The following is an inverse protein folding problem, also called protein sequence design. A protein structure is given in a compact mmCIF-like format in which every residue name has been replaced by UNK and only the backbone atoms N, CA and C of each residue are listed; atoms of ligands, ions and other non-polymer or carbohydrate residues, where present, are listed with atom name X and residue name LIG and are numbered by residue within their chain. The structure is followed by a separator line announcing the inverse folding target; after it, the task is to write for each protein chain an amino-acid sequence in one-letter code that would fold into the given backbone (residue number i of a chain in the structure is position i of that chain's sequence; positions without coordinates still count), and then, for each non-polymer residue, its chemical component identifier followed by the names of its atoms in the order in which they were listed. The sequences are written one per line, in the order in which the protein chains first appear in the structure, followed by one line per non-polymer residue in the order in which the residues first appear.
data_IF_144632619907
#
_entry.id   IF_144632619907
#
_cell.length_a   1.000
_cell.length_b   1.000
_cell.length_c   1.000
_cell.angle_alpha   90.00
_cell.angle_beta   90.00
_cell.angle_gamma   90.00
#
_symmetry.space_group_name_H-M   'P 1'
#
loop_
_entity.id
_entity.type
_entity.pdbx_description
1 polymer ?
#
# COMPACT_ATOMS: atom_id res chain seq x y z
N UNK A 1 -16.44 20.00 8.38
CA UNK A 1 -16.15 19.80 9.78
C UNK A 1 -17.23 20.33 11.06
N UNK A 2 -18.15 20.96 10.93
CA UNK A 2 -18.67 21.37 12.23
C UNK A 2 -19.64 20.41 12.33
N UNK A 3 -20.10 19.24 11.44
CA UNK A 3 -20.75 17.82 11.81
C UNK A 3 -19.94 16.78 12.00
N UNK A 4 -18.57 16.80 11.98
CA UNK A 4 -17.77 16.06 12.57
C UNK A 4 -17.46 15.92 13.75
N UNK A 5 -17.42 14.46 14.83
CA UNK A 5 -18.08 14.78 16.19
C UNK A 5 -16.16 13.83 16.71
N UNK A 6 -15.57 13.85 15.54
CA UNK A 6 -14.02 13.43 15.89
C UNK A 6 -13.28 14.61 16.39
N UNK A 7 -12.71 14.05 17.74
CA UNK A 7 -11.79 15.34 18.51
C UNK A 7 -10.96 16.06 17.52
N UNK A 8 -10.09 15.20 16.66
CA UNK A 8 -8.73 15.50 15.92
C UNK A 8 -9.37 16.18 14.70
N UNK A 9 -9.18 17.34 14.26
CA UNK A 9 -9.92 18.01 13.15
C UNK A 9 -9.07 19.07 12.14
N UNK A 10 -8.35 18.18 10.97
CA UNK A 10 -7.75 19.13 10.31
C UNK A 10 -7.96 19.98 9.35
N UNK A 11 -8.80 21.16 9.14
CA UNK A 11 -9.19 22.39 8.15
C UNK A 11 -7.77 22.34 7.09
N UNK A 12 -8.40 21.83 5.58
CA UNK A 12 -7.71 22.33 4.52
C UNK A 12 -8.40 22.79 3.86
N UNK A 13 -7.17 23.80 2.67
CA UNK A 13 -7.41 24.72 2.00
C UNK A 13 -8.12 26.01 2.58
N UNK A 14 -7.45 26.33 3.77
CA UNK A 14 -8.19 27.67 4.34
C UNK A 14 -8.52 29.18 3.72
N UNK A 15 -7.04 29.09 2.76
CA UNK A 15 -6.94 30.09 2.09
C UNK A 15 -7.48 30.78 1.14
N UNK A 16 -8.23 30.06 0.01
CA UNK A 16 -8.32 30.06 -0.62
C UNK A 16 -9.95 29.39 -1.11
N UNK A 17 -10.88 28.83 -0.47
CA UNK A 17 -11.86 28.47 -0.78
C UNK A 17 -13.17 28.09 -0.24
N UNK A 18 -13.55 29.19 1.09
CA UNK A 18 -14.46 29.28 1.60
C UNK A 18 -15.64 28.11 1.87
N UNK A 19 -15.01 27.15 2.25
CA UNK A 19 -15.68 25.54 2.13
C UNK A 19 -15.81 25.13 1.22
N UNK A 20 -15.95 25.12 0.10
CA UNK A 20 -16.59 24.99 -1.33
C UNK A 20 -15.93 23.51 -1.74
N UNK A 21 -14.93 23.16 -0.98
CA UNK A 21 -13.76 21.81 -1.16
C UNK A 21 -12.97 22.34 -2.05
N UNK A 22 -12.62 20.95 -3.32
CA UNK A 22 -11.96 20.64 -4.13
C UNK A 22 -13.06 20.60 -5.84
N UNK A 23 -14.06 20.47 -6.05
CA UNK A 23 -14.50 20.22 -7.00
C UNK A 23 -14.26 18.87 -7.52
N UNK A 24 -13.88 17.99 -7.31
CA UNK A 24 -13.62 17.16 -8.29
C UNK A 24 -11.48 17.46 -8.73
N UNK A 25 -11.11 18.04 -8.03
CA UNK A 25 -9.87 18.48 -8.74
C UNK A 25 -8.93 17.76 -7.78
N UNK A 26 -8.74 16.80 -8.33
CA UNK A 26 -7.47 15.64 -7.55
C UNK A 26 -6.04 16.54 -6.68
N UNK A 27 -5.53 17.04 -8.24
CA UNK A 27 -4.62 17.82 -7.82
C UNK A 27 -4.64 19.23 -6.74
N UNK A 28 -6.02 19.97 -6.61
CA UNK A 28 -5.83 20.63 -5.80
C UNK A 28 -6.31 20.05 -4.30
N UNK A 29 -7.01 18.96 -4.07
CA UNK A 29 -6.78 17.74 -3.31
C UNK A 29 -5.18 17.73 -2.47
N UNK A 30 -4.36 17.50 -3.15
CA UNK A 30 -3.19 16.86 -3.37
C UNK A 30 -2.70 18.58 -2.69
N UNK A 31 -2.72 19.54 -3.32
CA UNK A 31 -1.91 20.80 -2.62
C UNK A 31 -2.44 21.49 -1.47
N UNK A 32 -3.78 20.88 -1.27
CA UNK A 32 -4.53 21.53 0.22
C UNK A 32 -3.75 20.40 1.40
N UNK A 33 -3.48 19.40 1.05
CA UNK A 33 -2.65 18.30 1.82
C UNK A 33 -1.50 18.80 1.76
N UNK A 34 -0.70 19.00 1.13
CA UNK A 34 0.86 19.23 0.81
C UNK A 34 1.20 20.83 1.67
N UNK A 35 0.03 21.64 1.43
CA UNK A 35 0.33 22.79 2.21
C UNK A 35 0.05 22.92 4.06
N UNK A 36 -0.67 21.84 4.09
CA UNK A 36 -1.05 21.27 5.34
C UNK A 36 0.14 20.47 6.32
N UNK A 37 0.99 19.59 5.42
CA UNK A 37 2.38 18.33 5.69
C UNK A 37 2.97 18.78 7.14
N UNK A 38 3.30 20.06 8.17
CA UNK A 38 3.96 19.54 8.91
C UNK A 38 2.53 19.63 9.82
N UNK A 39 1.52 20.23 9.75
CA UNK A 39 0.65 19.69 10.68
C UNK A 39 0.10 18.44 10.65
N UNK A 40 -0.06 17.57 9.80
CA UNK A 40 -0.46 16.31 9.38
C UNK A 40 0.30 15.24 9.84
N UNK A 41 1.86 15.69 9.94
CA UNK A 41 3.12 14.96 9.89
C UNK A 41 3.04 15.07 11.43
N UNK A 42 2.85 16.01 11.99
CA UNK A 42 2.78 16.08 13.79
C UNK A 42 1.98 15.63 14.45
N UNK A 43 0.97 15.60 13.63
CA UNK A 43 0.07 14.34 14.76
C UNK A 43 -0.11 12.85 14.29
N UNK A 44 0.42 12.59 13.24
CA UNK A 44 1.08 11.01 12.72
C UNK A 44 2.85 10.62 13.46
N UNK A 45 3.24 11.49 14.21
CA UNK A 45 4.56 11.15 14.71
C UNK A 45 4.23 10.30 15.51
N UNK A 46 5.09 8.99 15.45
CA UNK A 46 5.38 8.13 16.40
C UNK A 46 3.95 6.78 16.07
N UNK A 47 3.04 7.22 15.14
CA UNK A 47 1.84 5.88 14.86
C UNK A 47 2.72 4.86 14.08
N UNK A 48 2.70 3.72 14.50
CA UNK A 48 3.19 2.28 14.08
C UNK A 48 2.22 1.64 12.89
N UNK A 49 1.20 2.32 13.10
CA UNK A 49 0.13 1.93 11.83
C UNK A 49 -0.48 3.19 11.75
N UNK A 50 -1.12 3.52 10.52
CA UNK A 50 -2.01 4.79 9.98
C UNK A 50 -2.97 4.08 9.09
N UNK A 51 -4.39 4.06 9.62
CA UNK A 51 -5.18 3.40 8.39
C UNK A 51 -5.79 4.88 8.18
N UNK A 52 -5.94 4.48 6.55
CA UNK A 52 -6.58 6.20 5.89
C UNK A 52 -7.51 5.79 5.11
N UNK A 53 -8.88 6.35 5.35
CA UNK A 53 -10.25 6.64 5.13
C UNK A 53 -10.19 7.08 3.96
N UNK A 54 -10.55 6.61 2.90
CA UNK A 54 -11.29 8.00 1.86
C UNK A 54 -11.63 7.45 0.52
N UNK A 55 -13.18 8.70 0.25
CA UNK A 55 -13.69 7.93 -0.90
C UNK A 55 -12.92 8.12 -2.16
N UNK A 56 -12.52 7.75 -2.94
CA UNK A 56 -12.69 7.50 -4.42
C UNK A 56 -13.46 8.72 -5.22
N UNK A 57 -12.64 9.36 -6.57
CA UNK A 57 -13.47 9.78 -7.79
C UNK A 57 -13.79 11.60 -7.21
N UNK A 58 -13.45 12.11 -5.71
CA UNK A 58 -13.27 13.41 -5.25
C UNK A 58 -12.15 14.35 -5.21
N UNK A 59 -12.03 15.16 -5.44
CA UNK A 59 -10.78 15.84 -5.07
C UNK A 59 -10.12 15.65 -4.32
N UNK A 60 -10.68 15.39 -2.93
CA UNK A 60 -9.97 15.48 -1.41
C UNK A 60 -9.48 14.45 -1.47
N UNK A 61 -10.70 13.37 -1.50
CA UNK A 61 -10.29 11.82 -1.08
C UNK A 61 -9.59 11.57 -2.76
N UNK A 62 -9.13 11.35 -3.49
CA UNK A 62 -8.64 10.77 -4.65
C UNK A 62 -6.92 12.33 -4.88
N UNK A 63 -7.28 13.34 -4.37
CA UNK A 63 -5.88 13.72 -4.75
C UNK A 63 -4.88 13.69 -3.26
N UNK A 64 -5.83 13.92 -2.24
CA UNK A 64 -5.36 14.07 -0.96
C UNK A 64 -4.66 12.88 0.07
N UNK A 65 -5.53 11.55 -0.33
CA UNK A 65 -5.85 10.26 0.26
C UNK A 65 -3.93 9.81 0.14
N UNK A 66 -3.52 10.13 -1.15
CA UNK A 66 -1.99 9.53 -1.39
C UNK A 66 -0.90 10.49 -0.66
N UNK A 67 -0.95 11.96 -0.32
CA UNK A 67 -0.14 12.71 0.11
C UNK A 67 -0.31 12.26 1.47
N UNK A 68 -1.35 12.10 2.52
CA UNK A 68 -1.42 11.51 3.40
C UNK A 68 -0.47 9.92 3.68
N UNK A 69 -0.43 9.47 2.70
CA UNK A 69 -0.23 8.16 2.71
C UNK A 69 1.57 8.17 2.81
N UNK A 70 2.06 9.47 1.37
CA UNK A 70 3.15 9.65 1.93
C UNK A 70 3.97 10.17 3.29
N UNK A 71 3.63 10.68 3.90
CA UNK A 71 3.72 11.64 5.14
C UNK A 71 3.74 10.39 6.22
N UNK A 72 2.85 9.60 5.98
CA UNK A 72 2.53 8.72 7.23
C UNK A 72 4.20 8.02 6.57
N UNK A 73 4.04 7.53 5.56
CA UNK A 73 5.15 6.37 5.04
C UNK A 73 6.76 6.92 5.65
N UNK A 74 6.87 8.23 5.39
CA UNK A 74 7.65 9.23 5.97
C UNK A 74 8.37 9.28 7.09
N UNK A 75 7.01 9.12 7.90
CA UNK A 75 6.97 8.76 9.10
C UNK A 75 7.03 7.87 10.11
N UNK A 76 7.56 6.62 9.18
CA UNK A 76 8.20 4.80 9.16
C UNK A 76 6.50 4.32 9.74
N UNK A 77 5.19 4.88 9.67
CA UNK A 77 4.30 4.48 9.77
C UNK A 77 4.22 2.79 8.92
N UNK A 78 3.12 1.54 9.31
CA UNK A 78 2.45 1.28 8.34
C UNK A 78 1.36 1.71 7.53
N UNK A 79 1.46 2.01 6.13
CA UNK A 79 0.09 2.43 5.54
C UNK A 79 -1.02 1.85 5.10
N UNK A 80 -2.19 1.45 5.59
CA UNK A 80 -2.91 0.93 5.13
C UNK A 80 -4.01 1.98 4.76
N UNK A 81 -4.68 1.17 3.40
CA UNK A 81 -5.81 2.54 3.02
C UNK A 81 -7.29 1.80 2.51
N UNK A 82 -8.42 2.02 3.16
CA UNK A 82 -9.50 1.42 2.95
C UNK A 82 -10.14 2.87 2.09
N UNK A 83 -10.17 2.30 0.53
CA UNK A 83 -10.69 3.41 -0.66
C UNK A 83 -11.99 2.61 -0.96
N UNK A 84 -12.73 3.80 -0.75
CA UNK A 84 -14.18 3.60 -1.09
C UNK A 84 -14.54 4.53 -2.43
N UNK A 85 -14.53 3.27 -3.35
CA UNK A 85 -15.42 3.52 -4.69
C UNK A 85 -17.02 3.78 -4.35
N UNK A 86 -16.87 4.93 -5.53
CA UNK A 86 -18.20 5.16 -5.35
C UNK A 86 -19.12 4.20 -6.47
N UNK A 87 -20.43 5.07 -6.23
CA UNK A 87 -21.33 3.71 -6.84
C UNK A 87 -21.37 4.48 -8.52
N UNK A 88 -21.86 3.67 -9.26
CA UNK A 88 -21.96 3.41 -10.74
C UNK A 88 -22.76 4.64 -11.11
N UNK A 89 -23.40 5.25 -10.52
CA UNK A 89 -24.38 6.55 -10.54
C UNK A 89 -23.92 7.40 -10.33
N UNK A 90 -22.54 7.16 -9.57
CA UNK A 90 -21.93 8.91 -9.29
C UNK A 90 -21.52 9.42 -10.65
N UNK A 91 -21.10 8.51 -11.50
CA UNK A 91 -19.90 8.35 -12.59
C UNK A 91 -18.96 9.16 -13.25
N UNK A 92 -18.43 8.63 -11.37
CA UNK A 92 -16.64 9.00 -10.95
C UNK A 92 -15.92 7.65 -11.18
N UNK A 93 -16.22 6.46 -11.68
CA UNK A 93 -15.13 5.73 -11.88
C UNK A 93 -13.93 5.75 -12.25
N UNK A 94 -13.74 6.86 -13.52
CA UNK A 94 -12.59 7.23 -13.97
C UNK A 94 -11.48 7.78 -12.98
N UNK A 95 -12.04 8.47 -12.52
CA UNK A 95 -10.96 9.53 -11.54
C UNK A 95 -10.69 8.61 -10.47
N UNK A 96 -11.85 7.71 -9.65
CA UNK A 96 -11.74 6.83 -8.87
C UNK A 96 -10.44 6.15 -8.98
N UNK A 97 -10.41 5.59 -10.13
CA UNK A 97 -9.27 4.65 -10.97
C UNK A 97 -8.30 4.68 -10.86
N UNK A 98 -8.01 5.99 -11.24
CA UNK A 98 -6.63 7.31 -11.63
C UNK A 98 -6.07 7.32 -9.86
N UNK A 99 -7.19 8.23 -9.20
CA UNK A 99 -6.72 8.05 -7.83
C UNK A 99 -6.11 6.56 -6.84
N UNK A 100 -6.92 5.75 -6.88
CA UNK A 100 -6.35 4.72 -6.75
C UNK A 100 -4.93 3.63 -6.73
N UNK A 101 -4.38 3.72 -8.37
CA UNK A 101 -3.60 3.58 -9.04
C UNK A 101 -1.95 4.69 -8.05
N UNK A 102 -2.43 5.83 -7.55
CA UNK A 102 -1.70 7.07 -7.28
C UNK A 102 -1.78 6.30 -5.81
N UNK A 103 -2.61 6.07 -5.10
CA UNK A 103 -2.55 5.32 -3.41
C UNK A 103 -2.01 4.12 -3.55
N UNK A 104 -1.99 3.53 -4.56
CA UNK A 104 -1.46 2.17 -4.51
C UNK A 104 0.17 1.73 -4.17
N UNK A 105 0.86 2.99 -5.58
CA UNK A 105 2.29 3.28 -5.00
C UNK A 105 2.68 3.61 -3.90
N UNK A 106 2.18 4.08 -3.15
CA UNK A 106 2.27 4.45 -2.12
C UNK A 106 2.22 4.29 -0.67
N UNK A 107 0.61 3.60 0.02
CA UNK A 107 0.27 3.11 0.80
C UNK A 107 1.03 1.47 1.03
N UNK A 108 1.57 0.92 1.81
CA UNK A 108 1.84 -0.49 2.03
C UNK A 108 0.67 -1.50 1.79
N UNK A 109 -0.88 -1.34 1.41
CA UNK A 109 -1.60 -1.81 1.23
C UNK A 109 -3.06 -1.07 0.63
N UNK A 110 -3.40 -0.94 -0.09
CA UNK A 110 -4.69 -0.82 -0.31
C UNK A 110 -5.79 -1.69 -0.67
N UNK A 111 -7.02 -1.18 0.39
CA UNK A 111 -8.26 -2.11 0.08
C UNK A 111 -9.21 -1.43 -0.50
N UNK A 112 -9.56 -2.41 -1.61
CA UNK A 112 -11.28 -1.42 -2.21
C UNK A 112 -12.01 -2.48 -0.99
N UNK A 113 -13.13 -1.04 -1.32
CA UNK A 113 -14.40 -0.70 -0.80
C UNK A 113 -15.41 -0.71 -1.74
N UNK A 114 -16.00 -1.50 -3.10
CA UNK A 114 -16.78 -0.76 -3.61
C UNK A 114 -18.16 -0.99 -3.42
N UNK A 115 -18.71 0.69 -3.23
CA UNK A 115 -19.92 0.67 -2.89
C UNK A 115 -21.23 0.12 -3.59
N UNK A 116 -21.18 -0.22 -5.08
CA UNK A 116 -21.58 -1.26 -5.82
C UNK A 116 -22.02 -2.47 -5.54
N UNK A 117 -21.18 -3.06 -5.01
CA UNK A 117 -21.04 -4.87 -4.24
C UNK A 117 -22.10 -4.54 -3.26
N UNK A 118 -21.93 -3.35 -2.52
CA UNK A 118 -23.27 -3.55 -1.73
C UNK A 118 -24.95 -3.18 -1.69
N UNK A 119 -24.76 -2.50 -2.95
CA UNK A 119 -25.82 -2.44 -3.55
C UNK A 119 -26.73 -3.36 -4.29
N UNK A 120 -25.65 -4.53 -4.81
CA UNK A 120 -26.47 -5.57 -5.48
C UNK A 120 -26.47 -6.23 -4.27
N UNK A 121 -25.68 -6.57 -3.37
CA UNK A 121 -26.12 -7.77 -2.35
C UNK A 121 -27.85 -7.60 -1.75
N UNK A 122 -27.74 -5.74 -1.31
CA UNK A 122 -29.10 -5.65 -1.02
C UNK A 122 -30.35 -5.82 -1.77
N UNK A 123 -30.01 -5.69 -3.02
CA UNK A 123 -30.78 -6.06 -4.41
C UNK A 123 -31.90 -4.59 -4.48
N UNK A 124 -32.35 -4.97 -5.59
CA UNK A 124 -33.07 -3.72 -6.36
C UNK A 124 -34.08 -2.67 -5.82
N UNK A 125 -34.45 -3.23 -4.73
CA UNK A 125 -35.40 -2.77 -3.60
C UNK A 125 -34.58 -1.88 -2.62
N UNK A 126 -33.81 -2.26 -2.10
CA UNK A 126 -32.88 -1.61 -1.05
C UNK A 126 -32.83 0.31 -1.52
N UNK A 127 -33.24 1.19 -0.54
CA UNK A 127 -33.51 2.34 -1.03
C UNK A 127 -31.64 3.17 -0.84
N UNK A 128 -31.33 4.08 -1.09
CA UNK A 128 -30.19 4.74 -1.19
C UNK A 128 -29.46 4.97 0.37
N UNK A 129 -30.25 5.22 1.68
CA UNK A 129 -30.17 5.28 2.93
C UNK A 129 -29.52 3.77 3.31
N UNK A 130 -30.47 2.71 3.11
CA UNK A 130 -30.02 1.36 3.10
C UNK A 130 -28.44 1.11 2.57
N UNK A 131 -28.15 1.49 1.45
CA UNK A 131 -27.24 1.12 0.58
C UNK A 131 -26.31 1.66 1.30
N UNK A 132 -26.35 2.94 1.83
CA UNK A 132 -25.27 3.83 2.08
C UNK A 132 -24.60 2.98 3.90
N UNK A 133 -26.04 3.23 4.65
CA UNK A 133 -25.81 1.84 5.89
C UNK A 133 -24.89 1.15 6.12
N UNK A 134 -24.99 0.34 5.08
CA UNK A 134 -24.45 -0.63 4.33
C UNK A 134 -22.85 -0.80 4.32
N UNK A 135 -22.90 0.06 3.35
CA UNK A 135 -21.07 0.33 2.89
C UNK A 135 -20.53 1.06 4.03
N UNK A 136 -21.08 2.13 4.72
CA UNK A 136 -20.56 2.36 6.27
C UNK A 136 -20.74 1.71 7.23
N UNK A 137 -21.13 0.66 7.21
CA UNK A 137 -21.15 -0.42 8.18
C UNK A 137 -19.91 -1.63 7.98
N UNK A 138 -19.87 -2.10 6.92
CA UNK A 138 -18.64 -2.31 6.38
C UNK A 138 -17.21 -1.58 6.86
N UNK A 139 -17.47 -0.67 6.30
CA UNK A 139 -15.95 0.43 6.55
C UNK A 139 -15.59 0.10 8.01
N UNK A 140 -16.64 0.87 9.09
CA UNK A 140 -16.56 0.17 10.10
C UNK A 140 -15.89 -0.98 11.17
N UNK A 141 -16.66 -1.83 10.45
CA UNK A 141 -16.32 -3.33 10.85
C UNK A 141 -15.13 -3.37 10.60
N UNK A 142 -14.39 -2.94 9.31
CA UNK A 142 -13.31 -3.23 9.05
C UNK A 142 -11.85 -2.32 9.61
N UNK A 143 -12.56 -1.07 10.37
CA UNK A 143 -11.73 -0.10 11.09
C UNK A 143 -11.60 -0.87 12.37
N UNK A 144 -12.56 -1.46 12.81
CA UNK A 144 -12.45 -2.07 14.32
C UNK A 144 -11.68 -3.25 14.47
N UNK A 145 -11.73 -4.56 12.99
CA UNK A 145 -10.65 -5.23 13.19
C UNK A 145 -9.49 -4.77 12.70
N UNK A 146 -9.06 -4.19 11.82
CA UNK A 146 -7.68 -3.65 11.88
C UNK A 146 -7.09 -3.18 13.63
N UNK A 147 -8.32 -2.12 14.06
CA UNK A 147 -8.00 -1.77 15.30
C UNK A 147 -7.50 -3.18 16.36
N UNK A 148 -8.40 -3.94 16.57
CA UNK A 148 -8.30 -5.23 17.04
C UNK A 148 -6.55 -5.72 17.33
N UNK A 149 -6.39 -6.03 15.66
CA UNK A 149 -4.49 -6.27 15.28
C UNK A 149 -3.72 -5.55 15.61
N UNK A 150 -4.42 -4.02 16.16
CA UNK A 150 -3.01 -3.32 16.26
C UNK A 150 -2.49 -3.47 17.57
N UNK A 151 -3.92 -3.52 18.56
CA UNK A 151 -3.93 -3.62 19.60
C UNK A 151 -3.40 -4.92 20.81
N UNK A 152 -2.51 -5.06 21.96
CA UNK A 152 -1.69 -6.20 22.27
C UNK A 152 -2.65 -6.81 23.71
N UNK A 153 -3.76 -6.33 23.34
CA UNK A 153 -5.04 -7.14 24.62
C UNK A 153 -5.96 -7.96 24.67
N UNK A 154 -5.41 -8.16 23.06
CA UNK A 154 -6.14 -9.92 22.68
C UNK A 154 -5.71 -11.22 23.51
N UNK A 155 -6.79 -12.11 23.80
CA UNK A 155 -6.13 -13.40 24.44
C UNK A 155 -5.07 -14.25 23.38
N UNK A 156 -4.81 -14.20 22.50
CA UNK A 156 -3.71 -14.49 21.22
C UNK A 156 -3.54 -13.26 20.29
N UNK A 157 -2.69 -12.43 20.75
CA UNK A 157 -2.17 -11.26 20.20
C UNK A 157 -1.19 -11.57 18.63
N UNK A 158 -1.45 -10.78 18.02
CA UNK A 158 -0.64 -10.98 16.75
C UNK A 158 0.86 -10.04 16.86
N UNK A 159 1.94 -10.64 16.64
CA UNK A 159 3.12 -9.74 16.94
C UNK A 159 3.01 -8.73 15.18
N UNK A 160 2.78 -7.84 16.08
CA UNK A 160 2.65 -6.70 14.59
C UNK A 160 4.26 -6.70 13.39
N UNK A 161 5.34 -7.03 14.03
CA UNK A 161 6.45 -7.27 13.29
C UNK A 161 5.79 -8.06 11.83
N UNK A 162 5.22 -8.98 12.67
CA UNK A 162 4.84 -9.83 11.27
C UNK A 162 3.69 -9.52 10.37
N UNK A 163 2.99 -8.93 10.89
CA UNK A 163 1.47 -7.58 9.71
C UNK A 163 2.57 -7.31 8.85
N UNK A 164 3.39 -6.65 9.51
CA UNK A 164 3.97 -5.52 9.20
C UNK A 164 4.78 -6.04 7.82
N UNK A 165 5.63 -7.07 8.00
CA UNK A 165 6.12 -8.16 6.97
C UNK A 165 5.53 -8.50 5.93
N UNK A 166 4.09 -8.89 6.37
CA UNK A 166 3.81 -9.74 5.23
C UNK A 166 2.75 -8.39 4.02
N UNK A 167 2.63 -7.03 4.98
CA UNK A 167 1.85 -6.26 4.17
C UNK A 167 3.25 -5.06 3.78
N UNK A 168 4.34 -4.95 4.42
CA UNK A 168 5.30 -4.12 3.73
C UNK A 168 6.08 -4.49 2.46
N UNK A 169 6.10 -3.44 1.17
CA UNK A 169 7.01 -3.34 0.23
C UNK A 169 6.16 -4.41 -0.61
N UNK A 170 4.93 -4.36 -0.60
CA UNK A 170 3.52 -5.19 -1.83
C UNK A 170 2.98 -3.99 -2.59
N UNK A 171 3.29 -2.86 -2.47
CA UNK A 171 2.24 -1.77 -2.59
C UNK A 171 1.12 -2.46 -3.73
N UNK A 172 0.31 -3.25 -3.07
CA UNK A 172 -0.83 -3.43 -3.92
C UNK A 172 -2.19 -3.51 -3.58
N UNK A 173 -2.99 -4.02 -4.08
CA UNK A 173 -4.44 -4.23 -3.69
C UNK A 173 -4.78 -4.98 -3.07
N UNK A 174 -5.34 -4.95 -1.96
CA UNK A 174 -5.99 -6.30 -0.74
C UNK A 174 -7.71 -6.08 -0.72
N UNK A 175 -8.08 -7.71 -0.63
CA UNK A 175 -9.37 -8.06 -0.16
C UNK A 175 -9.09 -7.66 1.31
N UNK A 176 -10.04 -7.13 2.01
CA UNK A 176 -10.82 -7.13 3.67
C UNK A 176 -11.95 -7.65 3.15
N UNK A 177 -12.69 -8.76 4.33
CA UNK A 177 -14.01 -9.19 4.64
C UNK A 177 -13.88 -9.02 6.13
N UNK A 178 -15.02 -8.47 6.86
CA UNK A 178 -15.78 -8.83 8.26
C UNK A 178 -17.03 -9.56 7.77
N UNK A 179 -17.15 -10.68 9.37
CA UNK A 179 -18.23 -11.10 9.25
C UNK A 179 -18.41 -11.18 10.42
N UNK A 180 -19.88 -11.49 10.45
CA UNK A 180 -20.28 -11.94 12.29
C UNK A 180 -21.56 -12.95 11.87
N UNK A 181 -21.41 -13.88 12.89
CA UNK A 181 -22.25 -14.99 12.84
C UNK A 181 -22.82 -15.74 14.03
N UNK A 182 -23.91 -15.82 14.13
CA UNK A 182 -24.24 -16.78 15.70
C UNK A 182 -25.41 -17.71 15.74
N UNK A 183 -24.94 -18.51 16.55
CA UNK A 183 -25.76 -20.19 16.81
C UNK A 183 -24.43 -21.07 17.32
N UNK A 184 -25.27 -22.48 17.19
CA UNK A 184 -24.23 -23.52 17.87
C UNK A 184 -22.89 -23.42 16.56
N UNK A 185 -23.09 -23.78 15.38
CA UNK A 185 -22.35 -23.96 14.31
C UNK A 185 -20.87 -23.00 14.21
N UNK A 186 -20.53 -21.71 15.02
CA UNK A 186 -20.37 -20.76 14.61
C UNK A 186 -18.89 -20.65 13.48
N UNK A 187 -17.57 -21.76 13.74
CA UNK A 187 -16.98 -21.83 12.63
C UNK A 187 -17.12 -21.78 11.66
N UNK A 188 -17.64 -22.91 11.15
CA UNK A 188 -18.05 -23.47 9.87
C UNK A 188 -19.10 -22.31 8.81
N UNK A 189 -20.34 -21.54 10.13
CA UNK A 189 -21.03 -20.60 9.50
C UNK A 189 -19.98 -19.42 9.50
N UNK A 190 -19.25 -19.01 9.77
CA UNK A 190 -18.56 -18.09 9.63
C UNK A 190 -17.42 -17.88 8.87
N UNK A 191 -16.94 -19.37 7.91
CA UNK A 191 -16.33 -19.75 6.86
C UNK A 191 -17.37 -19.52 5.39
N UNK A 192 -18.27 -19.80 5.53
CA UNK A 192 -19.21 -20.22 4.49
C UNK A 192 -19.65 -18.44 4.32
N UNK A 193 -19.85 -17.82 5.12
CA UNK A 193 -20.29 -16.79 5.09
C UNK A 193 -19.03 -15.42 4.51
N UNK A 194 -17.83 -15.96 5.23
CA UNK A 194 -16.49 -15.35 4.46
C UNK A 194 -16.92 -15.32 3.33
N UNK A 195 -16.80 -16.82 2.50
CA UNK A 195 -16.62 -17.24 1.12
C UNK A 195 -17.90 -16.93 0.11
N UNK A 196 -19.20 -16.46 0.93
CA UNK A 196 -20.78 -15.41 -0.04
C UNK A 196 -20.18 -13.63 0.39
N UNK A 197 -18.91 -13.59 0.94
CA UNK A 197 -19.30 -12.20 1.36
C UNK A 197 -18.94 -11.93 -0.12
N UNK A 198 -19.92 -10.34 -0.70
CA UNK A 198 -19.60 -10.20 -1.77
C UNK A 198 -18.10 -9.23 -2.24
N UNK A 199 -17.46 -8.64 -1.78
CA UNK A 199 -16.22 -8.07 -1.94
C UNK A 199 -15.17 -9.70 -2.21
N UNK A 200 -15.54 -10.67 -2.35
CA UNK A 200 -14.74 -11.97 -2.85
C UNK A 200 -15.50 -12.55 -3.78
N UNK A 201 -14.84 -12.58 -4.94
CA UNK A 201 -15.42 -13.08 -6.04
C UNK A 201 -15.58 -14.46 -5.83
N UNK A 202 -16.55 -14.93 -5.61
CA UNK A 202 -17.01 -16.22 -4.90
C UNK A 202 -15.72 -17.16 -4.11
N UNK A 203 -15.14 -16.48 -3.57
CA UNK A 203 -14.05 -17.28 -2.58
C UNK A 203 -12.86 -17.29 -3.33
N UNK A 204 -13.01 -17.14 -4.53
CA UNK A 204 -11.28 -17.75 -5.61
C UNK A 204 -10.32 -16.61 -4.84
N UNK A 205 -10.49 -15.76 -4.18
CA UNK A 205 -9.43 -14.68 -3.93
C UNK A 205 -9.21 -15.57 -2.35
N UNK A 206 -9.56 -16.32 -1.79
CA UNK A 206 -9.32 -17.00 -0.74
C UNK A 206 -8.05 -17.60 -1.02
N UNK A 207 -8.54 -18.80 -2.13
CA UNK A 207 -8.34 -19.87 -2.79
C UNK A 207 -6.68 -19.25 -2.86
N UNK A 208 -6.43 -18.28 -3.81
CA UNK A 208 -5.48 -18.06 -4.07
C UNK A 208 -4.48 -16.97 -3.62
N UNK A 209 -4.63 -16.95 -2.36
CA UNK A 209 -3.86 -16.07 -1.57
C UNK A 209 -2.50 -16.45 -0.82
N UNK A 210 -1.75 -15.89 -0.55
CA UNK A 210 -0.89 -16.38 0.04
C UNK A 210 -0.20 -15.76 1.20
N UNK A 211 -0.90 -15.40 1.73
CA UNK A 211 -0.99 -14.61 3.07
C UNK A 211 -2.85 -14.09 3.41
N UNK A 212 -2.57 -14.00 4.80
CA UNK A 212 -3.76 -14.06 5.14
C UNK A 212 -3.41 -13.44 6.88
N UNK A 213 -4.19 -12.42 7.60
CA UNK A 213 -4.39 -11.58 8.50
C UNK A 213 -5.86 -11.67 8.96
N UNK A 214 -5.65 -12.69 10.43
CA UNK A 214 -7.17 -12.54 10.73
C UNK A 214 -7.03 -12.32 12.29
N UNK A 215 -8.02 -11.28 12.25
CA UNK A 215 -8.86 -11.09 13.56
C UNK A 215 -9.91 -11.46 13.77
N UNK A 216 -10.26 -12.83 14.37
CA UNK A 216 -11.04 -13.18 14.95
C UNK A 216 -11.79 -13.00 16.30
N UNK A 217 -13.32 -12.50 16.82
CA UNK A 217 -13.09 -12.03 17.98
C UNK A 217 -15.04 -12.63 18.26
N UNK A 218 -14.77 -12.84 19.60
CA UNK A 218 -16.20 -14.04 19.75
C UNK A 218 -16.33 -13.39 21.54
N UNK A 219 -17.45 -13.77 22.28
CA UNK A 219 -17.97 -13.98 23.64
C UNK A 219 -16.94 -14.43 24.54
N UNK A 220 -16.93 -14.93 26.37
CA UNK A 220 -16.18 -15.94 26.65
C UNK A 220 -16.59 -17.41 26.70
N UNK A 221 -17.61 -17.38 26.07
CA UNK A 221 -18.04 -18.67 25.41
C UNK A 221 -17.17 -19.35 24.27
N UNK A 222 -16.33 -18.74 23.62
CA UNK A 222 -15.70 -18.83 22.51
C UNK A 222 -14.91 -19.97 23.28
N UNK A 223 -14.26 -21.04 22.37
CA UNK A 223 -13.28 -22.45 23.34
C UNK A 223 -12.35 -22.37 21.90
N UNK A 224 -11.32 -22.98 22.33
CA UNK A 224 -10.17 -23.33 21.91
C UNK A 224 -10.31 -24.20 20.62
N UNK A 225 -11.67 -24.83 20.68
CA UNK A 225 -11.59 -26.45 19.78
C UNK A 225 -12.10 -25.57 18.61
N UNK A 226 -13.39 -24.26 18.84
CA UNK A 226 -13.75 -23.32 17.95
C UNK A 226 -13.14 -22.65 17.02
N UNK A 227 -12.24 -22.44 17.67
CA UNK A 227 -10.92 -21.32 17.17
C UNK A 227 -10.11 -22.36 16.01
N UNK A 228 -10.07 -23.75 16.84
CA UNK A 228 -8.90 -24.75 15.89
C UNK A 228 -9.57 -24.95 14.80
N UNK A 229 -11.29 -25.78 14.98
CA UNK A 229 -12.18 -25.73 13.66
C UNK A 229 -11.78 -24.92 12.63
N UNK A 230 -12.49 -23.45 13.28
CA UNK A 230 -12.18 -22.57 12.20
C UNK A 230 -10.49 -22.60 11.58
N UNK A 231 -9.54 -22.14 11.88
CA UNK A 231 -8.95 -22.22 11.90
C UNK A 231 -8.37 -23.51 10.63
N UNK A 232 -8.79 -24.86 10.53
CA UNK A 232 -8.38 -25.47 9.94
C UNK A 232 -9.30 -25.67 9.03
N UNK A 233 -10.26 -25.08 8.86
CA UNK A 233 -11.19 -25.01 7.83
C UNK A 233 -10.28 -23.87 6.67
N UNK A 234 -10.23 -22.70 7.58
CA UNK A 234 -10.10 -21.70 6.92
C UNK A 234 -8.37 -22.09 5.90
N UNK A 235 -7.52 -22.78 6.42
CA UNK A 235 -6.21 -23.40 6.01
C UNK A 235 -6.67 -24.20 4.78
N UNK A 236 -7.86 -24.80 4.95
CA UNK A 236 -7.81 -26.17 3.83
C UNK A 236 -8.66 -25.74 2.77
N UNK A 237 -8.84 -24.16 3.18
CA UNK A 237 -9.67 -23.68 1.58
C UNK A 237 -7.86 -22.61 1.22
N UNK A 238 -7.73 -22.19 1.86
CA UNK A 238 -6.35 -21.20 1.34
C UNK A 238 -5.30 -21.99 1.76
N UNK A 239 -4.81 -23.11 1.16
CA UNK A 239 -4.09 -23.80 1.52
C UNK A 239 -2.58 -23.64 1.40
N UNK A 240 -2.21 -22.30 0.51
CA UNK A 240 -1.16 -21.78 -0.05
C UNK A 240 -0.93 -20.73 1.45
N UNK A 241 -1.82 -19.80 1.96
CA UNK A 241 -1.18 -18.94 2.97
C UNK A 241 -0.91 -19.26 3.37
N UNK A 242 -0.05 -18.63 4.11
CA UNK A 242 0.36 -17.94 5.72
C UNK A 242 -0.59 -17.19 6.41
N UNK A 243 -0.63 -18.18 7.48
CA UNK A 243 -2.03 -17.12 8.19
C UNK A 243 -1.23 -16.65 9.73
N UNK A 244 -1.21 -15.39 9.82
CA UNK A 244 -1.53 -14.74 11.19
C UNK A 244 -2.74 -14.41 11.51
N UNK A 245 -3.09 -15.25 12.32
CA UNK A 245 -4.05 -15.11 13.80
C UNK A 245 -3.71 -14.40 14.82
N UNK A 246 -4.89 -13.24 15.19
CA UNK A 246 -5.46 -12.65 16.01
C UNK A 246 -6.57 -13.17 16.67
N UNK A 247 -6.62 -13.34 18.19
CA UNK A 247 -8.13 -13.83 18.86
C UNK A 247 -7.86 -12.64 20.17
N UNK A 248 -9.69 -12.09 19.99
CA UNK A 248 -10.15 -11.27 20.59
C UNK A 248 -11.38 -11.87 22.02
N UNK A 249 -11.49 -11.54 22.75
CA UNK A 249 -12.52 -11.85 23.41
C UNK A 249 -13.53 -10.24 23.63
N UNK A 250 -14.76 -10.35 23.23
CA UNK A 250 -15.49 -9.16 23.51
C UNK A 250 -17.16 -9.47 23.59
N UNK A 251 -17.09 -9.31 25.03
CA UNK A 251 -18.68 -9.63 25.69
C UNK A 251 -19.39 -8.80 25.03
N UNK A 252 -19.78 -7.74 24.07
CA UNK A 252 -20.56 -7.47 23.45
C UNK A 252 -21.13 -8.18 21.89
N UNK A 253 -19.96 -9.22 21.85
CA UNK A 253 -20.38 -9.68 20.69
C UNK A 253 -21.99 -11.26 21.19
N UNK A 254 -22.39 -11.18 22.56
CA UNK A 254 -23.22 -12.54 22.70
C UNK A 254 -22.51 -13.51 22.55
N UNK A 255 -23.25 -14.60 21.90
CA UNK A 255 -23.07 -15.67 21.88
C UNK A 255 -22.90 -15.47 20.17
N UNK A 256 -22.23 -14.33 19.57
CA UNK A 256 -21.75 -14.55 18.20
C UNK A 256 -20.04 -14.58 18.31
N UNK A 257 -19.70 -15.21 16.72
CA UNK A 257 -18.10 -15.18 16.23
C UNK A 257 -18.24 -14.46 15.29
N UNK A 258 -17.05 -13.42 15.19
CA UNK A 258 -16.87 -12.27 14.22
C UNK A 258 -15.70 -12.90 13.78
N UNK A 259 -15.02 -12.55 12.64
CA UNK A 259 -13.54 -12.47 11.94
C UNK A 259 -13.69 -11.15 10.53
N UNK A 260 -12.42 -10.73 11.14
CA UNK A 260 -11.64 -9.77 9.53
C UNK A 260 -10.78 -10.93 9.05
N UNK A 261 -11.24 -10.90 8.03
CA UNK A 261 -10.10 -11.37 6.96
C UNK A 261 -9.01 -10.73 5.98
N UNK A 262 -8.10 -10.07 6.10
CA UNK A 262 -7.79 -9.35 5.30
C UNK A 262 -6.45 -10.22 4.42
N UNK A 263 -6.71 -9.97 3.23
CA UNK A 263 -5.97 -10.76 1.93
C UNK A 263 -5.00 -10.01 1.37
N UNK A 264 -3.64 -9.60 1.56
CA UNK A 264 -2.75 -8.77 0.77
C UNK A 264 -2.30 -9.50 -0.47
N UNK A 265 -2.88 -8.58 -1.85
CA UNK A 265 -2.75 -9.49 -3.06
C UNK A 265 -1.05 -9.42 -3.20
N UNK A 266 -0.13 -10.21 -3.13
CA UNK A 266 1.33 -10.41 -3.67
C UNK A 266 1.35 -9.91 -5.22
N UNK A 267 1.91 -8.41 -5.78
CA UNK A 267 2.00 -8.25 -6.71
C UNK A 267 2.67 -9.77 -7.40
N UNK A 268 1.79 -10.15 -8.77
CA UNK A 268 2.32 -10.54 -9.23
C UNK A 268 3.73 -10.22 -9.95
N UNK A 269 4.84 -11.12 -9.67
CA UNK A 269 6.21 -10.70 -10.16
C UNK A 269 6.05 -10.80 -11.11
N UNK A 270 6.09 -9.32 -11.63
CA UNK A 270 6.23 -9.01 -12.85
C UNK A 270 7.99 -9.30 -13.41
N UNK A 271 7.93 -10.67 -14.35
CA UNK A 271 9.17 -11.14 -14.63
C UNK A 271 8.88 -9.99 -15.82
N UNK A 272 9.90 -9.13 -14.97
CA UNK A 272 10.86 -8.13 -16.09
C UNK A 272 11.20 -8.93 -17.43
N UNK A 273 10.61 -8.54 -18.27
CA UNK A 273 11.36 -9.08 -19.83
C UNK A 273 13.16 -9.61 -19.19
N UNK A 274 13.33 -10.84 -18.83
CA UNK A 274 15.14 -10.63 -18.59
C UNK A 274 15.70 -10.17 -20.18
N UNK A 275 16.22 -8.99 -20.10
CA UNK A 275 16.71 -8.68 -21.10
C UNK A 275 17.99 -9.65 -22.24
N UNK A 276 17.45 -9.44 -23.06
CA UNK A 276 18.29 -10.52 -23.74
C UNK A 276 19.20 -10.66 -23.74
N UNK A 277 20.00 -12.05 -23.05
CA UNK A 277 21.52 -11.69 -23.13
C UNK A 277 21.84 -11.51 -24.20
N UNK A 278 22.99 -10.59 -23.75
CA UNK A 278 23.63 -9.98 -24.96
C UNK A 278 24.28 -11.31 -25.86
N UNK A 279 23.63 -10.93 -27.15
CA UNK A 279 24.42 -12.21 -27.92
C UNK A 279 26.40 -11.94 -28.18
N UNK A 280 26.66 -12.91 -28.09
CA UNK A 280 28.11 -12.98 -28.39
C UNK A 280 28.52 -11.62 -29.77
N UNK A 281 28.93 -10.52 -29.10
CA UNK A 281 29.45 -9.99 -30.46
C UNK A 281 30.45 -11.13 -30.85
N UNK A 282 29.67 -11.62 -32.49
CA UNK A 282 30.80 -12.39 -33.48
C UNK A 282 31.75 -11.37 -33.84
N UNK A 283 32.98 -11.58 -33.16
CA UNK A 283 34.07 -10.36 -33.84
C UNK A 283 34.44 -11.18 -34.94
N UNK A 284 33.87 -10.81 -36.19
CA UNK A 284 34.61 -11.83 -37.03
C UNK A 284 35.70 -10.76 -37.26
N UNK A 285 36.75 -11.67 -36.83
CA UNK A 285 38.60 -11.25 -37.35
C UNK A 285 38.29 -10.73 -38.91
N UNK A 286 38.97 -9.57 -39.05
CA UNK A 286 38.71 -9.62 -40.70
C UNK A 286 40.39 -10.88 -41.21
N UNK A 287 40.01 -11.56 -42.23
CA UNK A 287 41.33 -12.09 -43.11
C UNK A 287 42.41 -11.35 -43.26
N UNK A 288 43.65 -11.74 -43.32
CA UNK A 288 44.72 -11.45 -43.36
C UNK A 288 44.92 -11.00 -44.78
N UNK A 289 45.09 -9.54 -44.89
CA UNK A 289 45.51 -9.38 -45.95
C UNK A 289 46.88 -9.34 -46.52
N UNK A 290 47.21 -9.45 -47.98
CA UNK A 290 49.07 -10.19 -47.91
C UNK A 290 49.20 -8.80 -48.26
N UNK A 291 50.45 -8.54 -47.86
CA UNK A 291 51.20 -7.15 -47.91
C UNK A 291 51.71 -6.78 -49.13
N UNK A 292 51.31 -5.38 -49.04
CA UNK A 292 51.59 -4.37 -49.92
C UNK A 292 52.58 -3.31 -49.17
N UNK A 293 53.84 -3.04 -49.67
CA UNK A 293 54.54 -1.94 -49.02
C UNK A 293 53.83 -0.57 -48.67
N UNK A 294 54.22 -0.62 -47.44
CA UNK A 294 53.77 1.01 -47.12
C UNK A 294 54.26 2.07 -47.51
N UNK A 295 53.15 3.12 -47.75
CA UNK A 295 54.21 4.65 -48.00
C UNK A 295 53.37 5.26 -46.08
N UNK A 296 54.31 5.87 -45.80
CA UNK A 296 54.37 6.71 -44.42
C UNK A 296 53.97 7.59 -44.24
N UNK A 297 52.35 7.43 -44.13
CA UNK A 297 51.87 8.75 -43.27
C UNK A 297 50.85 9.16 -41.98
N UNK A 298 51.86 10.20 -41.17
CA UNK A 298 51.35 10.33 -40.05
C UNK A 298 49.96 10.05 -39.66
N UNK A 299 49.77 9.21 -38.72
CA UNK A 299 48.61 9.38 -37.31
C UNK A 299 48.97 10.48 -36.74
N UNK A 300 47.86 11.13 -36.68
CA UNK A 300 47.86 12.46 -35.69
C UNK A 300 46.87 11.51 -34.89
N UNK A 301 47.18 11.16 -33.57
CA UNK A 301 46.25 10.61 -32.15
C UNK A 301 45.25 12.15 -31.93
N UNK A 302 44.20 11.80 -32.66
CA UNK A 302 43.48 12.54 -32.34
C UNK A 302 42.99 12.48 -30.51
N UNK A 303 43.10 13.57 -29.77
CA UNK A 303 42.97 13.87 -28.61
C UNK A 303 41.46 14.05 -28.18
N UNK A 304 40.47 13.04 -27.82
CA UNK A 304 39.35 13.14 -27.54
C UNK A 304 39.58 14.23 -26.38
N UNK A 305 38.31 15.12 -26.43
CA UNK A 305 38.30 16.46 -25.59
C UNK A 305 37.55 16.24 -24.37
N UNK A 306 37.64 15.63 -23.28
CA UNK A 306 37.57 14.99 -22.20
C UNK A 306 36.67 16.38 -21.30
N UNK A 307 35.64 16.74 -21.18
CA UNK A 307 34.99 17.91 -20.73
C UNK A 307 35.24 17.52 -19.20
N UNK A 308 35.69 18.70 -18.58
CA UNK A 308 36.42 18.63 -17.13
C UNK A 308 34.94 18.21 -16.21
N UNK A 309 35.32 17.23 -15.53
CA UNK A 309 33.99 17.13 -14.28
C UNK A 309 34.03 17.74 -13.87
N UNK A 310 32.49 18.66 -13.56
CA UNK A 310 32.32 19.91 -12.60
C UNK A 310 32.26 18.99 -10.89
N UNK A 311 32.45 19.41 -10.61
CA UNK A 311 32.00 19.30 -8.75
C UNK A 311 31.04 19.17 -8.08
N UNK A 312 29.94 19.32 -9.56
CA UNK A 312 28.28 19.07 -8.91
C UNK A 312 27.97 20.69 -7.78
N UNK A 313 27.04 20.22 -6.77
CA UNK A 313 27.29 21.28 -6.14
C UNK A 313 27.38 21.31 -4.94
N UNK A 314 29.34 20.63 -4.70
CA UNK A 314 30.32 21.33 -4.04
C UNK A 314 31.09 22.47 -4.61
N UNK A 315 30.80 22.87 -5.81
CA UNK A 315 31.57 24.27 -6.71
C UNK A 315 32.01 24.72 -6.35
N UNK A 316 30.80 25.54 -4.84
CA UNK A 316 30.65 26.60 -4.50
C UNK A 316 31.24 26.49 -2.74
N UNK A 317 31.63 25.37 -2.08
CA UNK A 317 31.90 25.12 -0.88
C UNK A 317 33.20 25.56 -0.03
N UNK A 318 33.86 25.93 0.49
CA UNK A 318 35.21 25.98 0.95
C UNK A 318 35.49 24.19 1.16
N UNK A 319 36.63 23.92 0.62
CA UNK A 319 37.43 22.62 0.07
C UNK A 319 37.62 21.75 2.00
N UNK A 320 37.15 20.66 1.84
CA UNK A 320 37.24 20.38 2.88
C UNK A 320 38.43 19.67 3.07
N UNK A 321 39.73 19.96 3.63
CA UNK A 321 41.08 20.03 4.32
C UNK A 321 41.34 19.09 5.16
N UNK A 322 41.86 17.84 5.00
CA UNK A 322 42.14 16.93 6.43
C UNK A 322 43.66 16.51 6.00
N UNK A 323 44.48 16.58 6.99
CA UNK A 323 46.06 16.86 7.13
C UNK A 323 46.61 17.47 5.76
N UNK A 324 46.32 18.37 5.09
CA UNK A 324 46.58 19.17 3.71
C UNK A 324 46.03 18.31 2.81
N UNK A 325 45.27 17.46 2.47
CA UNK A 325 44.97 16.61 1.61
C UNK A 325 43.15 17.28 1.61
N UNK A 326 42.77 17.23 0.17
CA UNK A 326 41.83 18.18 -0.38
C UNK A 326 40.65 16.61 -0.33
N UNK A 327 39.78 16.16 0.69
CA UNK A 327 38.78 15.30 0.58
C UNK A 327 37.85 15.08 -0.66
N UNK A 328 37.70 16.18 -1.37
CA UNK A 328 36.33 16.39 -2.16
C UNK A 328 36.57 16.08 -3.70
N UNK A 329 38.08 15.75 -3.59
CA UNK A 329 39.08 15.14 -4.95
C UNK A 329 39.03 13.62 -4.56
N UNK A 330 38.64 12.72 -5.28
CA UNK A 330 38.71 11.35 -5.59
C UNK A 330 40.14 10.91 -5.17
N UNK A 331 40.26 9.62 -4.45
CA UNK A 331 41.53 9.44 -4.15
C UNK A 331 41.83 9.00 -4.84
N UNK A 332 41.85 8.11 -6.40
CA UNK A 332 42.33 7.72 -7.18
C UNK A 332 42.90 8.91 -7.91
N UNK A 333 42.61 10.00 -8.02
CA UNK A 333 43.22 11.31 -8.32
C UNK A 333 44.40 12.27 -7.54
N UNK A 334 44.31 12.06 -6.02
CA UNK A 334 44.83 12.51 -5.21
C UNK A 334 46.39 11.36 -5.02
N UNK A 335 46.07 10.33 -5.32
CA UNK A 335 47.33 9.45 -5.04
C UNK A 335 47.94 9.05 -6.43
N UNK A 336 47.65 9.22 -7.35
CA UNK A 336 48.26 9.50 -8.92
C UNK A 336 47.99 7.69 -9.54
N UNK A 337 46.77 7.27 -9.33
CA UNK A 337 46.67 5.83 -9.42
C UNK A 337 46.07 5.79 -11.05
N UNK A 338 46.85 4.75 -11.89
CA UNK A 338 46.71 4.64 -13.00
C UNK A 338 45.84 3.62 -13.18
N UNK A 339 44.94 3.45 -13.38
CA UNK A 339 42.96 2.92 -13.52
C UNK A 339 44.02 2.02 -14.74
N UNK A 340 44.06 0.68 -14.84
CA UNK A 340 44.10 0.17 -15.97
C UNK A 340 43.05 -0.67 -16.64
#
# INVERSE_FOLDING_TARGET
LQRCQIAERIQLGETNRRGWGCSGDEGEGANCVRAARDRIAGKLMGADLVVIVAGMGGGMGGGGAPVVAEIASEGGALVVALAIEPFDLECHNETAQIAMNRLTQVADTVVRMPNQNMMETLGKGASVAECMEAANGHVLEALMGLGRLARADGELNVDFAHVRRLMTGYHGESSLVTVEVAGDARPRALLEAILKHPYLNTGSELRNCEGLIVSLVGDESMSMEEVDEFVAHLKATAARAKVILGVHVDNAMGKGMGAMVLMPRMPVKKVLPVAPKPEPLQISMPKPVRNQPASTRDFQQQQLPLVPISKGRFDKGEPNLHDGEDLDVPTFLRRNMILN
#
